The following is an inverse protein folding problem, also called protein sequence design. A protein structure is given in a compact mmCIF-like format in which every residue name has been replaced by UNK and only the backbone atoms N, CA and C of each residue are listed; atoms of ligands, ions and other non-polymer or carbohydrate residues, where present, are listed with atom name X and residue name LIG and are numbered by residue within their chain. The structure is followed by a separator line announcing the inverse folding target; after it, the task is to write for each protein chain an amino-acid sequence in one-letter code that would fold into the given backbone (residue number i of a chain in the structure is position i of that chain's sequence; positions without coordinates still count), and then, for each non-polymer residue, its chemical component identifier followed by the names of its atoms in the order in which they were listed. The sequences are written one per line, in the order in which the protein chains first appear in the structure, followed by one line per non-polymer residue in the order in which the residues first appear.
data_IF_293722406177
#
_entry.id   IF_293722406177
#
_cell.length_a   1.000
_cell.length_b   1.000
_cell.length_c   1.000
_cell.angle_alpha   90.00
_cell.angle_beta   90.00
_cell.angle_gamma   90.00
#
_symmetry.space_group_name_H-M   'P 1'
#
loop_
_entity.id
_entity.type
_entity.pdbx_description
1 polymer ?
#
# COMPACT_ATOMS: atom_id res chain seq x y z
N UNK A 1 -15.99 44.30 -26.40
CA UNK A 1 -16.33 43.12 -25.32
C UNK A 1 -16.55 41.69 -26.25
N UNK A 2 -15.27 40.99 -27.03
CA UNK A 2 -15.02 39.91 -27.36
C UNK A 2 -15.62 38.66 -26.53
N UNK A 3 -16.12 37.46 -26.74
CA UNK A 3 -16.50 36.60 -25.94
C UNK A 3 -15.38 36.02 -25.45
N UNK A 4 -14.78 36.41 -24.23
CA UNK A 4 -13.74 35.43 -23.52
C UNK A 4 -14.59 34.37 -22.62
N UNK A 5 -15.67 33.25 -23.52
CA UNK A 5 -15.88 32.08 -22.94
C UNK A 5 -14.76 31.03 -23.34
N UNK A 6 -13.37 31.22 -22.68
CA UNK A 6 -12.35 29.85 -23.18
C UNK A 6 -13.33 29.03 -22.85
N UNK A 7 -13.46 27.88 -23.44
CA UNK A 7 -13.76 26.66 -23.28
C UNK A 7 -13.05 25.87 -22.79
N UNK A 8 -13.24 25.45 -20.76
CA UNK A 8 -12.66 25.33 -19.82
C UNK A 8 -12.26 23.77 -20.81
N UNK A 9 -11.06 23.11 -20.80
CA UNK A 9 -10.44 21.73 -21.65
C UNK A 9 -10.57 20.92 -20.43
N UNK A 10 -11.77 20.27 -20.59
CA UNK A 10 -12.23 19.26 -19.71
C UNK A 10 -11.00 18.12 -19.63
N UNK A 11 -10.01 18.00 -20.53
CA UNK A 11 -8.87 17.26 -20.35
C UNK A 11 -7.85 17.82 -19.83
N UNK A 12 -7.97 19.07 -18.72
CA UNK A 12 -6.83 19.85 -17.50
C UNK A 12 -6.47 19.21 -16.90
N UNK A 13 -5.06 18.79 -17.28
CA UNK A 13 -3.96 18.19 -15.87
C UNK A 13 -4.24 18.17 -14.83
N UNK A 14 -4.68 20.21 -14.50
CA UNK A 14 -4.74 21.37 -13.91
C UNK A 14 -5.61 20.33 -12.69
N UNK A 15 -6.89 20.55 -13.80
CA UNK A 15 -8.10 19.45 -12.92
C UNK A 15 -8.07 18.32 -12.55
N UNK A 16 -7.23 17.72 -13.21
CA UNK A 16 -7.29 16.04 -12.65
C UNK A 16 -5.81 16.13 -11.33
N UNK A 17 -5.04 17.13 -11.46
CA UNK A 17 -4.06 17.08 -10.05
C UNK A 17 -5.34 17.55 -8.60
N UNK A 18 -6.09 18.57 -9.30
CA UNK A 18 -7.03 19.27 -8.09
C UNK A 18 -7.78 18.16 -7.85
N UNK A 19 -8.76 17.18 -8.63
CA UNK A 19 -9.48 16.28 -7.88
C UNK A 19 -8.67 15.33 -7.19
N UNK A 20 -7.28 14.60 -8.02
CA UNK A 20 -6.71 13.37 -7.36
C UNK A 20 -6.36 14.26 -5.45
N UNK A 21 -5.71 15.66 -5.77
CA UNK A 21 -5.58 15.53 -3.67
C UNK A 21 -6.68 15.99 -3.47
N UNK A 22 -7.71 16.44 -3.98
CA UNK A 22 -9.16 16.89 -2.88
C UNK A 22 -9.41 15.53 -2.52
N UNK A 23 -9.40 14.25 -3.15
CA UNK A 23 -9.85 12.99 -2.74
C UNK A 23 -8.76 12.24 -1.67
N UNK A 24 -7.49 12.62 -1.90
CA UNK A 24 -6.64 12.50 -1.20
C UNK A 24 -6.54 13.24 0.46
N UNK A 25 -6.60 14.47 0.15
CA UNK A 25 -7.10 15.37 1.19
C UNK A 25 -8.27 14.44 1.86
N UNK A 26 -9.62 14.91 0.96
CA UNK A 26 -10.83 14.08 2.11
C UNK A 26 -10.50 13.08 2.77
N UNK A 27 -10.43 12.08 1.81
CA UNK A 27 -9.74 10.41 2.63
C UNK A 27 -9.40 11.06 3.68
N UNK A 28 -7.78 11.64 3.93
CA UNK A 28 -6.78 11.75 4.77
C UNK A 28 -7.45 13.02 6.19
N UNK A 29 -8.25 13.41 5.72
CA UNK A 29 -8.49 14.88 7.06
C UNK A 29 -10.48 15.07 7.43
N UNK A 30 -10.87 14.51 6.53
CA UNK A 30 -12.76 14.23 6.31
C UNK A 30 -12.82 13.40 7.18
N UNK A 31 -13.64 13.40 8.45
CA UNK A 31 -14.59 12.57 9.11
C UNK A 31 -15.65 11.36 8.03
N UNK A 32 -16.10 10.34 8.47
CA UNK A 32 -16.80 9.64 7.29
C UNK A 32 -17.58 10.36 7.22
N UNK A 33 -18.39 10.85 7.77
CA UNK A 33 -20.05 11.64 7.93
C UNK A 33 -19.71 12.72 6.58
N UNK A 34 -18.67 12.76 5.89
CA UNK A 34 -18.37 14.38 5.88
C UNK A 34 -17.92 13.77 3.94
N UNK A 35 -17.16 13.00 3.75
CA UNK A 35 -17.18 12.08 2.42
C UNK A 35 -17.81 11.65 1.75
N UNK A 36 -19.56 10.70 2.47
CA UNK A 36 -20.30 10.27 1.43
C UNK A 36 -20.99 11.12 0.72
N UNK A 37 -20.58 11.94 -0.11
CA UNK A 37 -20.98 12.61 -0.85
C UNK A 37 -20.36 13.18 -2.39
N UNK A 38 -19.01 12.71 -2.38
CA UNK A 38 -18.24 12.57 -4.01
C UNK A 38 -17.75 11.74 -4.59
N UNK A 39 -18.17 11.23 -5.30
CA UNK A 39 -17.55 10.24 -6.45
C UNK A 39 -16.80 10.75 -7.11
N UNK A 40 -15.36 11.72 -6.50
CA UNK A 40 -14.15 11.96 -7.25
C UNK A 40 -13.19 11.07 -7.94
N UNK A 41 -12.85 9.35 -6.93
CA UNK A 41 -12.61 8.57 -8.05
C UNK A 41 -12.51 8.41 -9.31
N UNK A 42 -14.64 8.34 -9.23
CA UNK A 42 -15.14 7.93 -10.75
C UNK A 42 -14.80 8.83 -11.10
N UNK A 43 -15.59 10.37 -10.73
CA UNK A 43 -14.81 11.37 -11.77
C UNK A 43 -13.50 11.15 -12.68
N UNK A 44 -12.59 11.17 -11.68
CA UNK A 44 -11.05 11.33 -11.66
C UNK A 44 -11.27 10.03 -12.75
N UNK A 45 -10.87 9.08 -12.92
CA UNK A 45 -11.32 7.60 -13.51
C UNK A 45 -11.77 7.94 -15.43
N UNK A 46 -12.74 8.67 -14.78
CA UNK A 46 -13.62 9.30 -16.32
C UNK A 46 -12.41 9.95 -17.28
N UNK A 47 -12.25 11.47 -16.22
CA UNK A 47 -11.35 12.24 -16.96
C UNK A 47 -10.42 11.47 -17.82
N UNK A 48 -9.54 10.71 -16.59
CA UNK A 48 -8.29 10.20 -17.03
C UNK A 48 -8.03 9.30 -18.33
N UNK A 49 -9.35 8.40 -18.59
CA UNK A 49 -9.72 7.70 -19.78
C UNK A 49 -9.93 8.02 -20.57
N UNK A 50 -10.32 9.55 -20.53
CA UNK A 50 -10.45 10.69 -22.00
C UNK A 50 -9.31 11.24 -22.39
N UNK A 51 -8.42 11.65 -21.27
CA UNK A 51 -7.04 12.24 -21.61
C UNK A 51 -6.11 11.31 -22.69
N UNK A 52 -5.47 12.15 -23.51
CA UNK A 52 -5.09 11.50 -24.56
C UNK A 52 -3.30 11.06 -24.02
N UNK A 53 -2.98 9.91 -23.10
CA UNK A 53 -2.00 9.44 -22.88
C UNK A 53 -1.16 9.07 -23.94
N UNK A 54 -0.02 9.21 -24.82
CA UNK A 54 0.67 8.41 -25.70
C UNK A 54 1.06 7.13 -25.00
N UNK A 55 0.86 6.21 -25.83
CA UNK A 55 1.12 4.54 -25.56
C UNK A 55 2.79 4.15 -26.51
N UNK A 56 3.34 5.18 -26.51
CA UNK A 56 4.63 5.79 -27.14
C UNK A 56 5.59 6.53 -26.77
N UNK A 57 6.82 6.36 -25.93
CA UNK A 57 7.55 7.71 -25.25
C UNK A 57 7.61 8.76 -25.99
N UNK A 58 7.37 9.73 -25.77
CA UNK A 58 7.59 11.01 -26.78
C UNK A 58 9.54 11.15 -26.55
N UNK A 59 9.78 10.77 -25.67
CA UNK A 59 11.16 10.96 -25.91
C UNK A 59 12.26 10.12 -26.36
N UNK A 60 11.86 8.79 -26.92
CA UNK A 60 12.55 7.70 -27.56
C UNK A 60 12.50 8.58 -29.10
N UNK A 61 11.57 9.55 -29.61
CA UNK A 61 11.28 10.45 -30.54
C UNK A 61 12.87 11.64 -30.54
N UNK A 62 12.30 12.18 -29.46
CA UNK A 62 13.35 12.97 -29.45
C UNK A 62 14.76 13.00 -29.43
N UNK A 63 15.01 11.60 -28.28
CA UNK A 63 16.36 10.84 -28.47
C UNK A 63 17.07 10.65 -30.02
N UNK A 64 16.06 10.05 -30.52
CA UNK A 64 16.02 10.06 -32.44
C UNK A 64 16.64 11.20 -33.29
N UNK A 65 15.97 12.61 -32.74
CA UNK A 65 16.06 13.53 -33.57
C UNK A 65 17.40 14.01 -32.93
N UNK A 66 17.26 14.60 -31.64
CA UNK A 66 19.15 14.81 -31.35
C UNK A 66 20.19 14.16 -31.77
N UNK A 67 20.08 12.81 -31.56
CA UNK A 67 21.26 12.07 -32.48
C UNK A 67 21.35 12.15 -34.09
N UNK A 68 20.15 11.96 -34.39
CA UNK A 68 20.53 12.59 -36.01
C UNK A 68 21.02 13.73 -36.41
N UNK A 69 21.07 15.16 -35.25
CA UNK A 69 21.41 16.39 -35.65
C UNK A 69 20.40 16.92 -36.28
N UNK A 70 19.29 16.75 -36.24
CA UNK A 70 18.11 17.35 -36.24
C UNK A 70 18.29 18.78 -36.10
N UNK A 71 17.26 20.00 -36.52
CA UNK A 71 17.23 21.24 -35.84
C UNK A 71 15.69 20.81 -34.87
N UNK A 72 15.68 20.88 -33.91
CA UNK A 72 14.82 21.15 -33.25
C UNK A 72 14.53 22.31 -32.50
N UNK A 73 13.41 22.58 -32.05
CA UNK A 73 12.58 23.90 -31.26
C UNK A 73 12.98 23.41 -29.69
N UNK A 74 13.59 23.24 -29.09
CA UNK A 74 13.60 22.24 -27.76
C UNK A 74 13.03 22.92 -26.61
N UNK A 75 12.65 24.35 -26.99
CA UNK A 75 11.74 24.82 -26.24
C UNK A 75 10.26 24.13 -26.34
N UNK A 76 9.77 24.11 -27.73
CA UNK A 76 8.77 23.70 -27.92
C UNK A 76 8.59 22.19 -27.89
N UNK A 77 9.20 21.13 -28.11
CA UNK A 77 9.42 20.37 -27.64
C UNK A 77 9.49 19.50 -26.45
N UNK A 78 10.28 20.09 -25.09
CA UNK A 78 10.23 20.00 -23.50
C UNK A 78 9.03 20.79 -23.38
N UNK A 79 8.48 21.43 -23.45
CA UNK A 79 7.31 21.90 -22.87
C UNK A 79 6.41 21.13 -23.06
N UNK A 80 5.74 20.58 -24.62
CA UNK A 80 5.16 19.36 -25.09
C UNK A 80 5.39 18.50 -24.36
N UNK A 81 6.46 17.89 -24.07
CA UNK A 81 7.27 16.61 -23.34
C UNK A 81 6.82 16.90 -21.93
N UNK A 82 6.62 17.86 -21.41
CA UNK A 82 6.26 18.22 -20.15
C UNK A 82 4.91 18.13 -19.59
N UNK A 83 4.21 18.08 -20.20
CA UNK A 83 2.63 18.35 -20.03
C UNK A 83 2.09 16.90 -20.80
N UNK A 84 2.64 15.62 -21.81
CA UNK A 84 2.75 14.31 -21.70
C UNK A 84 2.91 13.31 -20.50
N UNK A 85 4.24 13.87 -19.79
CA UNK A 85 4.93 13.54 -18.52
C UNK A 85 3.63 13.63 -17.74
N UNK A 86 3.45 14.95 -17.49
CA UNK A 86 2.62 15.29 -16.29
C UNK A 86 1.41 14.30 -16.47
N UNK A 87 0.58 14.24 -17.25
CA UNK A 87 -0.40 13.29 -17.61
C UNK A 87 -0.22 11.90 -17.22
N UNK A 88 0.82 11.40 -17.57
CA UNK A 88 1.60 10.08 -17.78
C UNK A 88 1.59 9.55 -16.37
N UNK A 89 2.37 11.25 -14.88
CA UNK A 89 2.68 10.12 -13.63
C UNK A 89 1.16 10.85 -13.11
N UNK A 90 0.13 11.62 -13.53
CA UNK A 90 -1.26 12.07 -12.75
C UNK A 90 -1.65 10.41 -12.81
N UNK A 91 -1.80 9.74 -13.68
CA UNK A 91 -2.56 8.67 -14.17
C UNK A 91 -1.83 7.40 -13.19
N UNK A 92 -0.58 7.55 -13.51
CA UNK A 92 0.05 6.49 -12.55
C UNK A 92 -0.08 7.07 -10.93
N UNK A 93 -0.11 8.31 -10.30
CA UNK A 93 -0.02 8.40 -9.23
C UNK A 93 -1.48 7.87 -8.90
N UNK A 94 -2.59 8.26 -9.31
CA UNK A 94 -4.46 7.55 -9.48
C UNK A 94 -4.21 6.59 -8.92
N UNK A 95 -3.60 5.80 -9.90
CA UNK A 95 -3.70 4.40 -9.56
C UNK A 95 -3.11 3.71 -8.64
N UNK A 96 -1.60 4.44 -7.97
CA UNK A 96 -0.89 4.00 -6.96
C UNK A 96 -2.12 4.36 -6.05
N UNK A 97 -2.45 5.64 -5.53
CA UNK A 97 -3.29 5.78 -4.75
C UNK A 97 -5.03 4.72 -4.52
N UNK A 98 -5.64 4.28 -5.82
CA UNK A 98 -6.38 3.61 -5.25
C UNK A 98 -6.08 1.84 -5.42
N UNK A 99 -4.71 1.60 -5.62
CA UNK A 99 -4.23 0.28 -4.85
C UNK A 99 -4.06 0.16 -3.49
N UNK A 100 -3.34 1.38 -3.23
CA UNK A 100 -2.98 1.74 -1.76
C UNK A 100 -4.32 1.57 -0.53
N UNK A 101 -5.71 2.53 -1.15
CA UNK A 101 -6.52 2.19 -1.11
C UNK A 101 -7.14 1.07 -0.69
N UNK A 102 -7.41 0.15 -1.61
CA UNK A 102 -7.96 -1.16 -1.73
C UNK A 102 -6.99 -2.04 -0.62
N UNK A 103 -5.69 -1.84 -0.74
CA UNK A 103 -4.86 -2.99 0.23
C UNK A 103 -4.71 -2.38 1.37
N UNK A 104 -4.99 -1.41 1.90
CA UNK A 104 -4.87 -1.07 3.82
C UNK A 104 -6.33 -0.79 4.41
N UNK A 105 -7.58 0.07 3.60
CA UNK A 105 -8.29 -0.24 3.74
C UNK A 105 -9.34 -1.24 3.32
N UNK A 106 -9.07 -2.33 2.49
CA UNK A 106 -9.92 -3.12 1.92
C UNK A 106 -11.05 -2.81 1.36
N UNK A 107 -11.14 -1.68 0.29
CA UNK A 107 -11.90 -0.93 -0.51
C UNK A 107 -11.72 -1.68 -2.24
N UNK A 108 -12.91 -1.86 -2.90
CA UNK A 108 -12.56 -2.40 -4.58
C UNK A 108 -11.79 -1.38 -4.90
N UNK A 109 -10.79 -1.49 -5.84
CA UNK A 109 -10.24 -0.83 -6.83
C UNK A 109 -10.87 -0.66 -7.81
N UNK A 110 -11.02 0.81 -8.47
CA UNK A 110 -11.63 1.32 -9.65
C UNK A 110 -10.85 0.79 -10.58
N UNK A 111 -9.20 0.63 -10.74
CA UNK A 111 -8.90 0.78 -11.71
C UNK A 111 -7.98 -0.76 -11.64
N UNK A 112 -7.55 -1.67 -12.64
CA UNK A 112 -6.68 -2.67 -12.65
C UNK A 112 -5.03 -2.11 -13.42
N UNK A 113 -4.09 -2.66 -13.19
CA UNK A 113 -2.91 -2.45 -13.53
C UNK A 113 -2.94 -2.97 -14.78
N UNK A 114 -3.77 -3.80 -15.69
CA UNK A 114 -3.89 -3.71 -17.06
C UNK A 114 -4.63 -2.59 -17.90
N UNK A 115 -5.07 -1.78 -17.20
CA UNK A 115 -5.76 -0.38 -18.19
C UNK A 115 -4.61 0.41 -18.01
N UNK A 116 -3.00 0.29 -17.56
CA UNK A 116 -2.22 1.52 -17.76
C UNK A 116 -1.20 0.96 -18.88
N UNK A 117 -1.64 1.43 -20.00
CA UNK A 117 -0.91 1.00 -21.24
C UNK A 117 -0.08 2.17 -21.74
N UNK A 118 1.04 2.58 -20.92
CA UNK A 118 2.07 3.84 -20.69
C UNK A 118 3.39 3.14 -20.29
N UNK A 119 4.50 4.00 -20.47
CA UNK A 119 5.79 4.37 -20.08
C UNK A 119 5.53 4.09 -18.98
N UNK A 120 6.84 3.75 -18.18
CA UNK A 120 7.54 4.00 -16.68
C UNK A 120 7.82 5.49 -16.82
N UNK A 121 7.78 6.24 -15.63
CA UNK A 121 7.69 8.04 -15.43
C UNK A 121 8.97 7.83 -15.61
N UNK A 122 9.70 8.72 -16.59
CA UNK A 122 11.29 9.41 -16.51
C UNK A 122 12.07 9.39 -15.26
N UNK A 123 12.95 9.53 -15.31
CA UNK A 123 14.04 9.69 -14.60
C UNK A 123 13.77 10.95 -13.52
N UNK A 124 14.09 11.41 -12.28
CA UNK A 124 13.76 12.51 -11.86
C UNK A 124 14.55 13.26 -12.11
N UNK A 125 15.88 13.31 -12.32
CA UNK A 125 16.67 14.59 -13.22
C UNK A 125 16.44 15.10 -14.75
N UNK A 126 15.43 14.17 -15.50
CA UNK A 126 14.69 14.87 -16.28
C UNK A 126 13.21 15.53 -16.17
N UNK A 127 12.76 15.77 -14.63
CA UNK A 127 11.64 15.75 -14.47
C UNK A 127 11.65 17.06 -13.84
N UNK A 128 12.82 17.28 -13.23
CA UNK A 128 13.25 18.31 -12.39
C UNK A 128 14.07 19.55 -13.19
N UNK A 129 15.04 19.28 -14.62
CA UNK A 129 15.12 20.09 -15.24
C UNK A 129 14.88 21.08 -15.80
N UNK A 130 15.76 22.16 -15.22
CA UNK A 130 14.86 23.96 -15.36
C UNK A 130 14.69 24.29 -16.37
N UNK A 131 15.50 23.92 -17.62
CA UNK A 131 15.38 24.59 -18.91
C UNK A 131 15.33 23.80 -20.11
N UNK A 132 14.75 23.89 -21.23
CA UNK A 132 15.08 22.76 -22.42
C UNK A 132 16.44 22.59 -22.36
N UNK A 133 17.42 23.69 -22.79
CA UNK A 133 18.99 22.68 -22.56
C UNK A 133 19.40 21.55 -21.52
N UNK A 134 19.22 22.04 -20.30
CA UNK A 134 19.16 20.43 -19.50
C UNK A 134 18.76 19.78 -19.86
N UNK A 135 17.77 19.90 -19.85
CA UNK A 135 16.61 18.31 -20.35
C UNK A 135 17.19 17.79 -21.43
N UNK A 136 17.80 18.67 -22.57
CA UNK A 136 18.30 18.01 -23.97
C UNK A 136 19.72 17.27 -23.95
N UNK A 137 20.16 17.94 -22.86
CA UNK A 137 21.96 17.73 -22.22
C UNK A 137 21.72 16.72 -21.34
N UNK A 138 20.52 16.26 -21.12
CA UNK A 138 20.92 15.23 -20.21
C UNK A 138 20.11 13.54 -20.90
N UNK A 139 19.31 13.59 -22.12
CA UNK A 139 19.46 12.92 -23.00
C UNK A 139 20.71 11.90 -23.91
N UNK A 140 21.46 12.70 -23.59
CA UNK A 140 22.77 11.96 -23.98
C UNK A 140 23.09 10.38 -23.12
N UNK A 141 23.31 9.24 -23.33
CA UNK A 141 23.18 7.82 -23.05
C UNK A 141 22.66 7.41 -22.21
N UNK A 142 20.93 8.38 -22.43
CA UNK A 142 20.22 7.53 -21.43
C UNK A 142 19.37 6.12 -21.85
N UNK A 143 18.65 5.03 -21.03
CA UNK A 143 18.43 3.82 -21.72
C UNK A 143 17.41 3.86 -22.32
N UNK A 144 16.37 2.91 -23.13
CA UNK A 144 15.10 3.11 -23.43
C UNK A 144 13.89 3.01 -22.49
N UNK A 145 12.93 3.60 -21.84
CA UNK A 145 12.17 3.91 -21.07
C UNK A 145 11.61 2.56 -21.07
N UNK A 146 11.31 1.12 -20.45
CA UNK A 146 10.56 0.28 -20.33
C UNK A 146 8.90 0.24 -20.51
N UNK A 147 7.94 -0.23 -21.20
CA UNK A 147 6.43 0.09 -20.51
C UNK A 147 6.44 -0.71 -19.30
N UNK A 148 5.39 -0.36 -18.67
CA UNK A 148 4.92 -0.70 -17.03
C UNK A 148 4.28 -1.86 -17.33
N UNK A 149 3.96 -2.56 -18.51
CA UNK A 149 3.00 -3.88 -18.55
C UNK A 149 4.39 -4.69 -18.74
N UNK A 150 5.34 -4.64 -19.38
CA UNK A 150 6.53 -5.11 -20.06
C UNK A 150 7.56 -5.46 -18.58
N UNK A 151 7.63 -4.21 -17.49
CA UNK A 151 8.42 -4.38 -16.48
C UNK A 151 7.79 -5.35 -15.28
N UNK A 152 6.28 -5.42 -15.64
CA UNK A 152 5.64 -6.34 -14.57
C UNK A 152 5.86 -7.70 -14.85
N UNK A 153 5.92 -7.90 -16.23
CA UNK A 153 6.07 -9.49 -16.54
C UNK A 153 7.38 -9.20 -16.24
N UNK A 154 7.87 -8.68 -16.36
CA UNK A 154 9.71 -8.89 -15.99
C UNK A 154 9.81 -9.44 -14.73
N UNK A 155 9.27 -8.78 -13.76
CA UNK A 155 9.32 -8.71 -12.31
C UNK A 155 8.65 -10.77 -11.78
N UNK A 156 7.60 -11.07 -12.62
CA UNK A 156 6.89 -12.10 -12.97
C UNK A 156 7.76 -13.04 -13.48
N UNK A 157 8.43 -13.45 -14.38
CA UNK A 157 9.32 -13.85 -14.74
C UNK A 157 10.49 -13.85 -14.17
N UNK A 158 10.85 -15.51 -13.30
CA UNK A 158 12.11 -15.65 -12.56
C UNK A 158 13.46 -16.06 -13.68
N UNK A 159 13.20 -15.69 -14.85
CA UNK A 159 14.66 -16.51 -16.34
C UNK A 159 14.67 -14.47 -17.02
N UNK A 160 13.80 -14.12 -16.54
CA UNK A 160 14.10 -12.35 -17.03
C UNK A 160 14.91 -11.73 -16.22
N UNK A 161 15.99 -10.81 -16.78
CA UNK A 161 16.84 -9.77 -15.79
C UNK A 161 16.16 -8.54 -15.38
N UNK A 162 16.40 -8.03 -14.21
CA UNK A 162 15.90 -6.96 -14.02
C UNK A 162 16.48 -6.12 -14.55
N UNK A 163 15.64 -4.92 -14.87
CA UNK A 163 15.87 -3.44 -15.47
C UNK A 163 16.24 -2.40 -14.10
N UNK A 164 17.58 -1.75 -14.59
CA UNK A 164 17.18 -0.58 -13.79
C UNK A 164 16.07 0.25 -13.57
N UNK A 165 15.59 0.51 -12.23
CA UNK A 165 14.51 1.05 -12.10
C UNK A 165 14.84 2.53 -11.56
N UNK A 166 14.22 3.56 -11.93
CA UNK A 166 14.18 4.78 -10.87
C UNK A 166 13.39 4.84 -9.52
N UNK A 167 13.43 4.98 -8.21
CA UNK A 167 13.02 4.76 -7.10
C UNK A 167 11.09 5.21 -7.17
N UNK A 168 10.22 6.10 -7.87
CA UNK A 168 9.33 6.17 -8.46
C UNK A 168 8.81 5.47 -9.57
N UNK A 169 9.51 4.98 -10.53
CA UNK A 169 9.11 3.30 -11.10
C UNK A 169 9.35 2.34 -10.58
N UNK A 170 10.16 1.77 -9.28
CA UNK A 170 9.65 1.04 -8.53
C UNK A 170 8.47 0.89 -7.73
N UNK A 171 8.44 1.81 -7.18
CA UNK A 171 7.06 1.86 -6.56
C UNK A 171 5.62 1.86 -7.20
N UNK A 172 5.36 2.22 -8.44
CA UNK A 172 4.78 1.75 -9.09
C UNK A 172 4.55 0.06 -9.71
N UNK A 173 6.04 -0.19 -10.09
CA UNK A 173 5.99 -2.12 -10.20
C UNK A 173 5.29 -2.87 -9.22
N UNK A 174 5.53 -1.91 -7.51
CA UNK A 174 5.01 -2.88 -6.25
C UNK A 174 3.35 -2.83 -6.33
N UNK A 175 2.94 -1.63 -6.79
CA UNK A 175 1.53 -1.47 -7.10
C UNK A 175 1.08 -1.98 -8.20
N UNK A 176 1.88 -2.09 -8.95
CA UNK A 176 1.27 -3.17 -10.44
C UNK A 176 1.54 -4.59 -9.54
N UNK A 177 2.22 -5.02 -9.20
CA UNK A 177 1.92 -6.44 -8.26
C UNK A 177 0.98 -6.32 -7.38
N UNK A 178 0.85 -5.51 -6.80
CA UNK A 178 -0.67 -5.70 -5.45
C UNK A 178 -1.81 -5.78 -6.50
N UNK A 179 -1.65 -4.78 -7.65
CA UNK A 179 -3.30 -5.14 -8.54
C UNK A 179 -3.37 -6.25 -8.94
N UNK A 180 -2.05 -6.94 -9.09
CA UNK A 180 -2.14 -8.14 -9.71
C UNK A 180 -2.77 -9.32 -9.04
N UNK A 181 -1.91 -9.19 -7.82
CA UNK A 181 -2.64 -9.84 -6.75
C UNK A 181 -4.44 -10.07 -6.39
N UNK A 182 -4.78 -8.81 -6.37
CA UNK A 182 -6.49 -8.20 -5.68
C UNK A 182 -7.14 -9.18 -7.27
N UNK A 183 -6.34 -9.50 -8.49
CA UNK A 183 -7.18 -9.60 -9.99
C UNK A 183 -7.04 -10.96 -9.68
N UNK A 184 -6.29 -11.89 -9.40
CA UNK A 184 -5.90 -13.43 -9.06
C UNK A 184 -6.97 -13.64 -7.80
N UNK A 185 -6.93 -12.91 -6.97
CA UNK A 185 -8.48 -12.72 -5.86
C UNK A 185 -9.65 -13.26 -6.05
N UNK A 186 -10.32 -11.81 -6.91
CA UNK A 186 -11.35 -11.48 -7.75
C UNK A 186 -11.80 -12.87 -9.10
N UNK A 187 -10.88 -12.87 -9.68
CA UNK A 187 -11.04 -14.58 -10.78
C UNK A 187 -11.00 -15.95 -10.03
N UNK A 188 -11.04 -15.74 -8.67
CA UNK A 188 -10.92 -17.57 -8.40
C UNK A 188 -12.06 -17.83 -8.09
N UNK A 189 -13.32 -17.93 -8.85
CA UNK A 189 -14.42 -18.30 -8.80
C UNK A 189 -14.52 -19.36 -9.46
N UNK A 190 -15.72 -20.41 -9.14
CA UNK A 190 -16.23 -21.53 -9.84
C UNK A 190 -15.97 -21.87 -11.11
N UNK A 191 -15.77 -20.88 -12.18
CA UNK A 191 -15.81 -21.07 -13.82
C UNK A 191 -14.60 -20.27 -13.99
N UNK A 192 -13.83 -20.08 -12.74
CA UNK A 192 -12.84 -19.29 -13.34
C UNK A 192 -11.51 -20.65 -13.40
N UNK A 193 -9.83 -20.39 -13.17
CA UNK A 193 -9.02 -21.15 -13.64
C UNK A 193 -8.96 -22.38 -12.48
N UNK A 194 -8.61 -23.10 -12.43
CA UNK A 194 -8.30 -24.51 -11.51
C UNK A 194 -7.83 -24.32 -10.44
N UNK A 195 -8.16 -24.92 -9.21
CA UNK A 195 -7.65 -24.90 -7.75
C UNK A 195 -5.81 -24.21 -8.05
N UNK A 196 -5.09 -25.45 -8.95
CA UNK A 196 -3.88 -25.69 -9.26
C UNK A 196 -3.45 -24.18 -9.96
N UNK A 197 -4.02 -23.85 -11.19
CA UNK A 197 -3.40 -23.17 -11.70
C UNK A 197 -3.71 -21.62 -11.09
N UNK A 198 -4.49 -21.22 -10.03
CA UNK A 198 -4.71 -20.56 -9.32
C UNK A 198 -3.36 -20.15 -7.96
N UNK A 199 -3.38 -21.54 -7.66
CA UNK A 199 -1.87 -21.74 -6.75
C UNK A 199 -0.80 -21.26 -6.92
N UNK A 200 -0.76 -21.70 -8.70
CA UNK A 200 0.54 -21.33 -9.17
C UNK A 200 0.90 -20.63 -9.78
N UNK A 201 -0.48 -19.75 -10.04
CA UNK A 201 -0.12 -18.06 -10.26
C UNK A 201 -0.11 -17.24 -8.77
N UNK A 202 -0.61 -17.81 -7.52
CA UNK A 202 -0.47 -17.08 -6.78
C UNK A 202 1.22 -17.56 -6.13
N UNK A 203 1.70 -18.53 -6.45
CA UNK A 203 3.02 -18.52 -5.56
C UNK A 203 3.94 -17.77 -7.04
N UNK A 204 3.69 -17.64 -8.17
CA UNK A 204 4.75 -16.68 -8.81
C UNK A 204 4.32 -15.17 -8.49
N UNK A 205 3.31 -14.76 -8.02
CA UNK A 205 3.34 -13.35 -7.27
C UNK A 205 3.70 -13.28 -6.06
N UNK A 206 3.86 -14.52 -5.42
CA UNK A 206 4.53 -14.09 -3.83
C UNK A 206 6.22 -13.94 -4.03
N UNK A 207 6.80 -14.92 -5.11
CA UNK A 207 7.99 -14.92 -5.88
C UNK A 207 8.41 -13.14 -6.40
N UNK A 208 7.34 -12.75 -7.27
CA UNK A 208 7.70 -11.49 -7.59
C UNK A 208 7.65 -10.42 -6.73
N UNK A 209 6.63 -10.54 -5.61
CA UNK A 209 7.03 -9.68 -4.42
C UNK A 209 8.86 -10.04 -3.96
N UNK A 210 9.02 -10.85 -3.71
CA UNK A 210 10.30 -11.18 -2.45
C UNK A 210 11.64 -11.19 -3.86
N UNK A 211 11.35 -11.21 -4.71
CA UNK A 211 11.87 -10.06 -5.88
C UNK A 211 11.89 -8.89 -6.30
N UNK A 212 11.01 -8.14 -6.13
CA UNK A 212 10.50 -6.55 -5.96
C UNK A 212 11.26 -6.17 -4.54
N UNK A 213 11.35 -6.82 -3.57
CA UNK A 213 11.93 -6.39 -2.27
C UNK A 213 13.30 -7.06 -2.02
N UNK A 214 13.60 -7.57 -2.59
CA UNK A 214 15.27 -7.90 -2.42
C UNK A 214 15.94 -6.60 -3.57
N UNK A 215 15.37 -6.66 -4.62
CA UNK A 215 15.84 -5.39 -5.59
C UNK A 215 15.83 -4.16 -5.07
N UNK A 216 14.33 -3.75 -4.24
CA UNK A 216 14.68 -2.37 -3.87
C UNK A 216 15.37 -2.06 -2.73
N UNK A 217 15.88 -2.96 -1.47
CA UNK A 217 16.72 -3.12 -0.78
C UNK A 217 18.44 -2.74 -1.62
N UNK A 218 18.98 -3.80 -2.53
CA UNK A 218 20.01 -3.51 -3.03
C UNK A 218 19.96 -2.22 -4.42
N UNK A 219 19.20 -2.00 -4.79
CA UNK A 219 19.41 -0.93 -6.40
C UNK A 219 18.66 0.52 -5.75
N UNK A 220 17.33 0.78 -4.93
CA UNK A 220 16.88 1.31 -4.35
C UNK A 220 16.86 2.07 -3.35
N UNK A 221 17.02 1.61 -2.10
CA UNK A 221 16.50 1.82 -0.40
C UNK A 221 18.20 2.57 -0.23
N UNK A 222 19.49 2.33 -0.89
CA UNK A 222 20.54 2.88 -0.39
C UNK A 222 20.39 4.44 -1.30
N UNK A 223 19.65 4.90 -2.11
CA UNK A 223 19.73 6.38 -2.85
C UNK A 223 18.37 6.85 -2.15
N UNK A 224 17.92 6.40 -0.96
CA UNK A 224 16.69 7.24 -0.16
C UNK A 224 16.86 7.40 0.96
N UNK A 225 16.07 8.35 1.48
CA UNK A 225 15.99 8.24 2.90
C UNK A 225 15.67 7.20 3.55
N UNK A 226 15.97 7.07 4.95
CA UNK A 226 15.77 5.90 5.59
C UNK A 226 14.06 5.89 5.81
N UNK A 227 13.42 7.13 6.17
CA UNK A 227 11.82 7.16 6.75
C UNK A 227 11.30 6.98 4.63
N UNK A 228 12.15 7.74 3.87
CA UNK A 228 11.35 6.92 2.17
C UNK A 228 11.29 5.58 2.33
N UNK A 229 12.64 4.55 2.40
CA UNK A 229 12.32 3.43 2.60
C UNK A 229 11.47 2.82 3.30
N UNK A 230 11.35 2.61 4.60
CA UNK A 230 10.47 2.68 5.02
C UNK A 230 9.06 2.91 5.03
N UNK A 231 9.03 3.79 4.47
CA UNK A 231 7.40 3.84 4.29
C UNK A 231 6.79 2.89 3.09
N UNK A 232 7.57 2.74 2.01
CA UNK A 232 7.58 1.86 1.01
C UNK A 232 7.66 0.48 1.36
N UNK A 233 8.63 0.30 2.56
CA UNK A 233 8.58 -0.96 3.05
C UNK A 233 7.44 -1.78 3.76
N UNK A 234 6.79 -0.66 3.95
CA UNK A 234 5.48 -0.76 4.92
C UNK A 234 4.50 -0.79 4.04
N UNK A 235 4.28 -0.46 2.68
CA UNK A 235 3.47 -0.86 1.94
C UNK A 235 3.55 -2.02 1.14
N UNK A 236 4.70 -2.69 0.94
CA UNK A 236 5.06 -4.12 0.89
C UNK A 236 4.67 -4.88 1.71
N UNK A 237 5.10 -4.94 3.08
CA UNK A 237 4.24 -5.74 4.13
C UNK A 237 2.55 -5.59 4.37
N UNK A 238 2.37 -4.44 4.32
CA UNK A 238 0.58 -4.38 3.87
C UNK A 238 0.14 -5.25 3.13
N UNK A 239 0.67 -5.06 1.77
CA UNK A 239 0.12 -6.14 0.82
C UNK A 239 0.35 -7.92 1.23
N UNK A 240 1.30 -8.19 1.81
CA UNK A 240 1.47 -9.76 2.12
C UNK A 240 0.24 -9.96 2.77
N UNK A 241 0.13 -9.02 4.18
CA UNK A 241 -0.90 -8.90 5.04
C UNK A 241 -1.99 -8.89 4.25
N UNK A 242 -2.69 -8.20 3.38
CA UNK A 242 -4.03 -8.38 2.38
C UNK A 242 -3.84 -8.97 1.72
N UNK A 243 -3.50 -9.78 1.08
CA UNK A 243 -3.36 -11.48 0.50
C UNK A 243 -3.40 -12.26 1.68
N UNK A 244 -3.03 -12.62 2.51
CA UNK A 244 -3.34 -13.62 3.56
C UNK A 244 -4.34 -13.56 4.67
N UNK A 245 -4.94 -12.18 4.57
CA UNK A 245 -5.66 -11.86 5.74
C UNK A 245 -6.89 -10.96 4.68
N UNK A 246 -8.04 -11.57 5.72
CA UNK A 246 -9.23 -10.95 5.21
C UNK A 246 -9.48 -9.79 6.33
N UNK A 247 -9.25 -8.71 5.74
CA UNK A 247 -8.86 -7.60 6.81
C UNK A 247 -10.33 -6.50 7.38
N UNK A 248 -11.00 -7.31 6.19
CA UNK A 248 -12.90 -6.86 6.71
C UNK A 248 -13.06 -7.74 8.21
N UNK A 249 -12.80 -8.98 8.16
CA UNK A 249 -13.55 -9.97 9.06
C UNK A 249 -12.64 -9.43 10.15
N UNK A 250 -10.73 -9.44 10.25
CA UNK A 250 -10.34 -9.12 11.68
C UNK A 250 -10.74 -7.98 11.81
N UNK A 251 -11.23 -7.07 11.42
CA UNK A 251 -11.96 -5.56 11.59
C UNK A 251 -13.37 -5.58 12.43
N UNK A 252 -13.72 -6.27 12.38
CA UNK A 252 -15.21 -6.97 12.84
C UNK A 252 -14.89 -7.63 13.74
N UNK A 253 -14.03 -8.62 13.41
CA UNK A 253 -13.70 -8.92 15.12
C UNK A 253 -13.62 -8.35 16.01
N UNK A 254 -12.75 -7.47 15.73
CA UNK A 254 -11.83 -6.29 17.08
C UNK A 254 -13.52 -5.46 17.44
N UNK A 255 -14.62 -5.47 16.74
CA UNK A 255 -15.66 -4.77 16.96
C UNK A 255 -15.72 -3.77 16.74
N UNK A 256 -15.06 -3.32 15.49
CA UNK A 256 -15.19 -1.96 14.87
C UNK A 256 -16.30 -1.81 14.23
N UNK A 257 -17.32 -1.41 14.28
CA UNK A 257 -18.63 -1.26 13.78
C UNK A 257 -19.07 -0.23 12.60
N UNK A 258 -17.83 0.11 12.20
CA UNK A 258 -18.38 1.57 10.92
C UNK A 258 -18.14 0.68 9.84
N UNK A 259 -17.97 -0.73 9.62
CA UNK A 259 -18.42 -1.77 8.41
C UNK A 259 -19.85 -2.05 8.41
N UNK A 260 -20.32 -1.92 9.35
CA UNK A 260 -21.85 -2.79 9.01
C UNK A 260 -23.07 -1.70 8.82
N UNK A 261 -23.59 -1.60 7.11
CA UNK A 261 -24.70 -1.17 6.66
C UNK A 261 -25.77 -2.26 7.48
N UNK A 262 -26.59 -1.92 8.53
CA UNK A 262 -27.73 -1.81 9.29
C UNK A 262 -28.08 -3.51 9.46
N UNK A 263 -28.63 -3.96 10.24
CA UNK A 263 -29.94 -5.00 10.55
C UNK A 263 -29.24 -6.23 11.22
N UNK A 264 -27.88 -6.82 10.83
CA UNK A 264 -27.54 -8.06 11.45
C UNK A 264 -25.84 -8.14 12.18
N UNK A 265 -25.38 -7.13 12.80
CA UNK A 265 -24.34 -6.80 13.54
C UNK A 265 -23.60 -8.02 14.14
N UNK A 266 -24.44 -8.75 14.59
CA UNK A 266 -24.11 -9.53 15.42
C UNK A 266 -24.06 -11.20 14.69
N UNK A 267 -24.73 -11.65 13.40
CA UNK A 267 -24.57 -12.84 12.79
C UNK A 267 -22.94 -12.80 12.24
N UNK A 268 -23.27 -10.84 11.75
CA UNK A 268 -21.79 -10.61 11.04
C UNK A 268 -20.87 -10.76 11.70
N UNK A 269 -20.70 -10.09 13.02
CA UNK A 269 -19.51 -10.47 14.20
C UNK A 269 -19.39 -11.86 14.48
N UNK A 270 -20.18 -12.73 14.30
CA UNK A 270 -19.87 -14.46 14.41
C UNK A 270 -19.27 -14.70 13.66
N UNK A 271 -19.81 -14.79 12.78
CA UNK A 271 -19.45 -15.32 11.44
C UNK A 271 -18.21 -14.86 11.08
N UNK A 272 -17.41 -13.55 11.04
CA UNK A 272 -16.29 -13.00 11.14
C UNK A 272 -15.09 -13.63 12.01
N UNK A 273 -15.51 -13.54 13.08
CA UNK A 273 -14.87 -14.09 14.15
C UNK A 273 -14.74 -15.61 14.04
N UNK A 274 -15.84 -16.32 13.21
CA UNK A 274 -15.32 -17.74 13.34
C UNK A 274 -13.94 -17.78 12.18
N UNK A 275 -14.50 -17.31 11.27
CA UNK A 275 -13.45 -17.13 10.03
C UNK A 275 -12.24 -17.09 10.56
N UNK A 276 -11.91 -15.63 11.46
CA UNK A 276 -10.52 -15.55 12.02
C UNK A 276 -9.85 -16.27 13.02
N UNK A 277 -10.80 -17.43 14.09
CA UNK A 277 -10.33 -18.34 14.58
C UNK A 277 -9.98 -19.38 13.64
N UNK A 278 -10.38 -19.63 12.81
CA UNK A 278 -10.26 -20.76 11.27
C UNK A 278 -8.18 -20.13 11.44
N UNK A 279 -8.54 -19.01 10.39
CA UNK A 279 -7.27 -18.60 9.83
C UNK A 279 -6.36 -18.51 11.43
N UNK A 280 -6.21 -17.68 12.14
CA UNK A 280 -5.11 -18.04 13.13
C UNK A 280 -4.62 -19.34 13.33
N UNK A 281 -4.81 -20.48 12.88
CA UNK A 281 -4.29 -21.67 12.84
C UNK A 281 -3.77 -22.12 11.41
N UNK A 282 -4.08 -21.49 10.63
CA UNK A 282 -3.33 -21.38 8.93
C UNK A 282 -1.60 -20.93 8.85
N UNK A 283 -1.34 -21.24 8.08
CA UNK A 283 0.00 -21.08 7.67
C UNK A 283 -0.25 -19.78 6.71
N UNK A 284 -1.18 -18.93 6.76
CA UNK A 284 -1.23 -17.47 6.19
C UNK A 284 -1.40 -16.66 7.34
N UNK A 285 -1.88 -17.37 8.69
CA UNK A 285 -2.26 -16.52 9.80
C UNK A 285 -0.38 -16.01 9.84
N UNK A 286 0.22 -16.83 10.26
CA UNK A 286 1.98 -16.92 10.97
C UNK A 286 2.99 -16.15 9.79
N UNK A 287 2.13 -16.19 7.96
CA UNK A 287 3.28 -15.38 7.30
C UNK A 287 2.38 -13.70 7.74
N UNK A 288 1.10 -13.57 7.66
CA UNK A 288 0.78 -12.34 7.96
C UNK A 288 1.35 -11.54 9.76
N UNK A 289 1.52 -12.49 10.71
CA UNK A 289 1.88 -11.90 12.03
C UNK A 289 2.98 -11.66 11.48
N UNK A 290 3.94 -12.73 10.80
CA UNK A 290 5.39 -11.81 10.88
C UNK A 290 5.68 -10.77 10.41
N UNK A 291 4.88 -10.40 9.02
CA UNK A 291 4.22 -9.34 8.21
C UNK A 291 4.35 -7.55 8.90
N UNK A 292 3.35 -8.13 9.87
CA UNK A 292 2.84 -7.20 10.79
C UNK A 292 3.71 -6.83 11.58
N UNK A 293 4.77 -7.84 12.49
CA UNK A 293 5.61 -7.82 13.24
C UNK A 293 6.89 -6.44 12.21
N UNK A 294 7.36 -6.77 11.21
CA UNK A 294 7.83 -6.18 10.72
C UNK A 294 7.25 -4.36 9.99
N UNK A 295 6.07 -4.52 9.96
CA UNK A 295 5.70 -3.23 9.96
C UNK A 295 5.78 -2.63 11.67
N UNK A 296 5.60 -2.93 11.97
CA UNK A 296 5.47 -2.13 13.85
C UNK A 296 7.43 -2.13 14.53
N UNK A 297 8.35 -2.86 14.21
CA UNK A 297 9.27 -2.53 13.68
C UNK A 297 10.12 -1.21 13.33
N UNK A 298 9.49 -1.19 12.29
CA UNK A 298 9.95 -0.31 11.14
C UNK A 298 9.26 1.10 11.73
N UNK A 299 8.02 0.85 12.27
CA UNK A 299 7.48 2.14 12.37
C UNK A 299 7.05 2.71 13.54
N UNK A 300 7.29 1.81 14.71
CA UNK A 300 7.37 2.74 16.38
C UNK A 300 8.26 2.86 16.51
N UNK A 301 8.46 4.11 17.40
CA UNK A 301 9.48 4.89 17.62
C UNK A 301 9.88 6.17 16.64
N UNK A 302 8.91 6.10 15.63
CA UNK A 302 9.76 7.15 14.43
C UNK A 302 8.29 8.08 13.96
N UNK A 303 8.22 9.15 14.97
CA UNK A 303 7.21 10.16 14.59
C UNK A 303 6.75 10.47 12.97
N UNK A 304 7.85 10.44 12.78
CA UNK A 304 7.97 11.06 11.45
C UNK A 304 7.91 10.62 10.35
N UNK A 305 7.59 9.00 10.35
CA UNK A 305 7.06 7.75 9.67
C UNK A 305 5.53 7.91 9.53
N UNK A 306 4.67 8.03 10.73
CA UNK A 306 3.47 7.65 11.02
C UNK A 306 2.25 8.93 10.96
N UNK A 307 3.46 10.14 10.94
CA UNK A 307 2.77 11.64 11.05
C UNK A 307 2.24 12.28 9.89
N UNK A 308 3.71 11.75 9.05
CA UNK A 308 3.75 12.20 7.46
C UNK A 308 3.36 11.48 6.36
N UNK A 309 3.35 10.04 6.93
CA UNK A 309 2.76 9.35 5.36
C UNK A 309 1.65 8.40 6.05
N UNK A 310 0.29 8.92 5.60
CA UNK A 310 -1.23 8.44 5.41
C UNK A 310 -1.08 7.11 5.51
N UNK A 311 -0.60 6.20 4.82
CA UNK A 311 -0.91 4.62 5.08
C UNK A 311 -0.23 4.09 5.81
N UNK A 312 0.74 4.65 6.80
CA UNK A 312 1.57 4.10 7.72
C UNK A 312 0.87 3.31 8.93
N UNK A 313 -0.21 5.35 9.68
CA UNK A 313 -0.93 4.92 10.78
C UNK A 313 -1.91 3.78 10.61
N UNK A 314 -2.57 3.56 9.17
CA UNK A 314 -3.28 2.75 9.42
C UNK A 314 -2.51 1.33 9.14
N UNK A 315 -1.57 1.03 8.54
CA UNK A 315 -0.63 -0.44 8.62
C UNK A 315 -0.15 -0.42 10.05
N UNK A 316 -0.34 0.32 10.61
CA UNK A 316 0.03 -0.35 12.32
C UNK A 316 -0.85 -0.90 13.19
N UNK A 317 -1.91 0.10 12.77
CA UNK A 317 -3.43 -0.56 13.06
C UNK A 317 -3.57 -1.61 12.70
N UNK A 318 -3.64 -2.09 11.62
CA UNK A 318 -4.05 -3.72 10.99
C UNK A 318 -2.78 -4.39 11.02
N UNK A 319 -1.58 -3.84 11.31
CA UNK A 319 -0.64 -4.97 11.86
C UNK A 319 -1.05 -5.32 13.33
N UNK A 320 -1.39 -4.39 14.32
CA UNK A 320 -1.43 -4.42 15.59
C UNK A 320 -2.79 -5.75 15.89
N UNK A 321 -3.91 -5.25 15.20
CA UNK A 321 -4.97 -6.07 15.05
C UNK A 321 -4.33 -7.58 14.43
N UNK A 322 -3.78 -7.74 13.56
CA UNK A 322 -3.29 -9.32 13.04
C UNK A 322 -2.61 -9.99 14.61
N UNK A 323 -1.62 -9.00 14.68
CA UNK A 323 -0.62 -9.69 16.13
C UNK A 323 -1.77 -9.82 17.46
N UNK A 324 -2.68 -9.11 17.66
CA UNK A 324 -4.15 -9.74 18.37
C UNK A 324 -4.27 -10.67 18.17
N UNK A 325 -5.40 -10.78 16.87
CA UNK A 325 -6.08 -12.15 16.31
C UNK A 325 -5.17 -13.35 16.49
N UNK A 326 -3.86 -13.55 16.04
CA UNK A 326 -3.20 -14.62 16.18
C UNK A 326 -3.25 -14.84 17.23
N UNK A 327 -2.62 -13.79 18.14
CA UNK A 327 -1.98 -14.50 19.63
C UNK A 327 -3.43 -14.02 20.36
N UNK A 328 -4.79 -13.90 20.53
CA UNK A 328 -5.53 -14.39 20.93
C UNK A 328 -6.66 -15.94 20.71
N UNK A 329 -5.98 -16.18 19.01
CA UNK A 329 -7.28 -17.78 18.44
C UNK A 329 -5.86 -18.55 17.90
N UNK A 330 -4.81 -18.39 18.23
CA UNK A 330 -3.73 -19.33 17.59
C UNK A 330 -4.11 -20.66 19.30
N UNK A 331 -3.76 -21.55 18.23
CA UNK A 331 -3.70 -22.95 19.34
C UNK A 331 -2.46 -23.03 19.95
N UNK A 332 -1.45 -22.32 19.53
CA UNK A 332 0.19 -22.03 20.21
C UNK A 332 -0.12 -21.41 21.46
N UNK A 333 -1.16 -20.13 21.15
CA UNK A 333 -1.26 -19.20 22.33
C UNK A 333 -1.90 -19.81 23.62
N UNK A 334 -2.54 -21.31 23.35
CA UNK A 334 -3.46 -22.03 24.73
C UNK A 334 -2.36 -22.76 25.19
N UNK A 335 -0.81 -22.26 25.47
CA UNK A 335 -0.15 -23.02 26.46
C UNK A 335 -1.09 -23.06 27.99
N UNK A 336 -0.08 -23.83 28.75
CA UNK A 336 -0.44 -23.47 30.10
C UNK A 336 -0.24 -22.12 30.61
N UNK A 337 -1.29 -20.98 31.03
CA UNK A 337 -0.78 -19.64 31.43
C UNK A 337 -0.23 -19.18 32.40
N UNK A 338 0.96 -18.61 32.23
CA UNK A 338 1.73 -18.20 33.20
C UNK A 338 1.04 -17.44 34.06
N UNK A 339 0.76 -18.20 35.12
CA UNK A 339 0.05 -17.50 36.23
C UNK A 339 0.70 -16.13 36.28
N UNK A 340 -0.13 -15.15 35.82
CA UNK A 340 0.59 -13.76 36.44
C UNK A 340 0.45 -13.80 37.97
N UNK A 341 1.83 -13.44 38.53
CA UNK A 341 2.14 -13.57 39.79
C UNK A 341 1.38 -12.07 40.05
N UNK A 342 0.79 -12.03 41.29
CA UNK A 342 -0.13 -11.13 42.26
C UNK A 342 1.12 -10.47 42.75
N UNK A 343 2.46 -10.09 42.33
CA UNK A 343 2.83 -8.57 42.54
C UNK A 343 2.55 -7.50 41.63
N UNK A 344 1.96 -6.83 42.35
CA UNK A 344 1.51 -5.34 42.09
C UNK A 344 3.16 -4.53 41.38
N UNK A 345 3.46 -5.02 40.13
CA UNK A 345 4.25 -4.86 39.21
C UNK A 345 3.79 -3.40 38.62
N UNK A 346 4.21 -2.19 38.61
CA UNK A 346 3.61 -1.11 37.69
C UNK A 346 4.11 -1.31 36.47
N UNK A 347 2.89 -1.79 35.69
CA UNK A 347 3.16 -2.54 34.03
C UNK A 347 3.66 -1.27 32.71
N UNK A 348 4.65 -1.65 32.74
CA UNK A 348 5.47 -0.91 31.34
C UNK A 348 5.41 -1.21 30.79
N UNK A 349 4.04 -0.58 29.68
CA UNK A 349 3.77 -0.66 28.35
C UNK A 349 4.87 -1.32 27.19
N UNK A 350 5.79 -0.35 27.25
CA UNK A 350 7.06 -0.13 26.62
C UNK A 350 8.30 -0.96 26.65
N UNK A 351 8.13 -1.75 27.98
CA UNK A 351 8.80 -2.83 28.23
C UNK A 351 8.11 -4.37 27.69
N UNK A 352 7.01 -4.26 28.28
CA UNK A 352 6.28 -5.29 27.40
C UNK A 352 5.56 -5.36 25.82
N UNK A 353 5.81 -4.10 25.06
CA UNK A 353 5.50 -4.28 23.62
C UNK A 353 7.50 -4.86 23.30
N UNK A 354 8.32 -3.98 23.62
CA UNK A 354 9.75 -4.72 23.32
C UNK A 354 10.12 -5.94 23.57
N UNK A 355 9.59 -6.86 24.50
CA UNK A 355 9.40 -7.90 23.98
C UNK A 355 8.75 -9.14 23.68
N UNK A 356 7.70 -8.70 23.09
CA UNK A 356 6.76 -8.80 22.38
C UNK A 356 7.52 -8.63 21.15
N UNK A 357 7.85 -7.74 20.98
CA UNK A 357 8.48 -7.39 19.10
C UNK A 357 9.62 -8.34 19.37
N UNK A 358 10.76 -8.21 20.19
CA UNK A 358 11.77 -9.34 19.96
C UNK A 358 11.55 -10.31 19.88
N UNK A 359 10.51 -11.22 20.35
CA UNK A 359 9.91 -12.92 20.24
C UNK A 359 9.25 -12.97 18.88
N UNK A 360 8.95 -11.92 18.41
CA UNK A 360 8.11 -12.21 17.10
C UNK A 360 8.53 -11.38 15.84
N UNK A 361 9.76 -10.99 16.20
CA UNK A 361 10.83 -10.49 15.19
C UNK A 361 11.60 -11.31 14.77
N UNK A 362 10.91 -12.68 14.32
CA UNK A 362 12.32 -13.81 13.67
C UNK A 362 12.54 -13.44 12.07
N UNK A 363 13.75 -14.20 12.03
CA UNK A 363 14.20 -14.46 10.65
C UNK A 363 13.34 -14.69 9.48
N UNK A 364 12.60 -16.00 9.80
CA UNK A 364 11.77 -16.59 9.10
C UNK A 364 10.38 -17.09 9.24
N UNK A 365 9.70 -16.79 8.90
CA UNK A 365 7.87 -16.59 9.19
C UNK A 365 7.34 -18.25 10.20
N UNK A 366 8.41 -19.22 9.48
CA UNK A 366 7.83 -21.08 9.58
C UNK A 366 8.09 -20.51 11.46
N UNK A 367 9.45 -20.07 11.89
CA UNK A 367 9.89 -19.85 13.29
C UNK A 367 9.05 -19.10 14.39
N UNK A 368 7.88 -18.67 13.61
CA UNK A 368 6.71 -18.05 14.61
C UNK A 368 5.99 -19.35 15.93
N UNK A 369 6.40 -20.57 14.71
CA UNK A 369 5.25 -21.95 15.73
C UNK A 369 6.08 -21.85 17.16
N UNK A 370 7.42 -21.50 17.05
CA UNK A 370 8.64 -21.59 18.39
C UNK A 370 8.54 -20.88 19.64
N UNK A 371 7.63 -20.02 18.63
CA UNK A 371 7.67 -18.44 19.65
C UNK A 371 6.87 -18.47 20.84
N UNK A 372 6.96 -18.38 22.40
CA UNK A 372 6.27 -18.25 23.49
C UNK A 372 6.08 -16.87 24.10
N UNK A 373 4.91 -16.75 23.49
CA UNK A 373 4.75 -15.10 24.02
C UNK A 373 3.52 -14.20 22.65
N UNK A 374 3.09 -15.23 21.94
CA UNK A 374 2.38 -14.49 21.15
C UNK A 374 0.95 -13.81 21.49
N UNK A 375 0.61 -14.75 22.35
CA UNK A 375 -0.34 -13.64 23.22
C UNK A 375 -0.20 -12.34 24.07
N UNK A 376 0.88 -11.88 24.54
CA UNK A 376 1.35 -10.59 25.06
C UNK A 376 1.28 -9.52 24.16
N UNK A 377 -0.09 -8.98 23.51
CA UNK A 377 -0.31 -8.00 22.73
C UNK A 377 -0.73 -6.91 23.52
N UNK A 378 -1.22 -6.97 25.11
CA UNK A 378 -1.19 -5.86 25.77
C UNK A 378 -0.45 -4.54 25.75
N UNK A 379 1.07 -4.89 25.86
CA UNK A 379 1.32 -3.26 25.69
C UNK A 379 1.94 -3.30 23.84
N UNK A 380 1.39 -3.96 23.35
CA UNK A 380 0.95 -3.39 21.95
C UNK A 380 0.28 -2.31 21.74
N UNK A 381 -1.21 -2.97 21.97
CA UNK A 381 -2.20 -2.38 21.96
C UNK A 381 -2.02 -0.79 22.08
N UNK A 382 -1.01 -0.72 23.79
CA UNK A 382 -1.16 0.26 24.24
C UNK A 382 -0.23 1.49 23.66
N UNK A 383 0.53 0.69 23.19
CA UNK A 383 2.07 1.73 22.60
C UNK A 383 1.50 2.69 21.18
N UNK A 384 0.58 1.59 20.62
CA UNK A 384 0.17 1.96 18.91
C UNK A 384 -0.90 2.83 19.28
N UNK A 385 -1.72 2.53 20.18
CA UNK A 385 -3.17 3.53 21.00
C UNK A 385 -1.87 5.15 20.95
N UNK A 386 -1.20 5.29 21.95
CA UNK A 386 -0.61 6.22 22.36
C UNK A 386 0.13 7.28 21.07
N UNK A 387 0.55 6.24 20.01
CA UNK A 387 1.21 6.43 19.28
C UNK A 387 0.61 7.34 17.94
N UNK A 388 -0.78 6.75 17.91
CA UNK A 388 -2.00 7.15 16.90
C UNK A 388 -2.61 8.27 17.72
N UNK A 389 -2.92 8.71 18.97
CA UNK A 389 -3.75 9.49 19.40
C UNK A 389 -3.81 11.02 19.06
N UNK A 390 -2.18 11.53 18.74
CA UNK A 390 -2.00 12.36 18.25
C UNK A 390 -2.47 13.24 16.44
N UNK A 391 -2.86 11.93 15.96
CA UNK A 391 -3.38 11.96 14.63
C UNK A 391 -4.81 12.76 14.25
N UNK A 392 -4.83 13.90 13.96
CA UNK A 392 -5.92 14.32 13.21
C UNK A 392 -6.56 13.57 12.12
N UNK A 393 -7.13 12.74 12.02
CA UNK A 393 -7.52 11.57 11.13
C UNK A 393 -8.58 11.09 11.30
N UNK A 394 -10.36 11.22 11.00
CA UNK A 394 -11.25 10.98 11.74
C UNK A 394 -11.58 9.11 11.27
N UNK A 395 -10.61 8.42 10.60
CA UNK A 395 -10.53 6.87 10.63
C UNK A 395 -9.47 6.71 11.99
N UNK A 396 -8.53 7.25 12.13
CA UNK A 396 -7.28 6.67 13.27
C UNK A 396 -7.99 7.00 14.35
N UNK A 397 -8.57 8.14 14.98
CA UNK A 397 -9.49 8.69 16.14
C UNK A 397 -10.50 7.43 16.31
N UNK A 398 -10.96 6.83 15.00
CA UNK A 398 -12.27 5.85 15.63
C UNK A 398 -11.68 4.51 15.86
N UNK A 399 -10.56 4.00 15.30
CA UNK A 399 -9.00 3.01 15.16
C UNK A 399 -8.41 3.10 16.67
N UNK A 400 -8.54 4.08 17.25
CA UNK A 400 -8.01 4.52 18.89
C UNK A 400 -8.73 3.56 19.77
N UNK A 401 -9.92 4.34 19.45
CA UNK A 401 -11.37 3.77 20.16
C UNK A 401 -11.39 2.34 20.24
N UNK A 402 -11.25 1.51 19.21
CA UNK A 402 -11.38 0.30 18.66
C UNK A 402 -10.03 -0.69 19.89
N UNK A 403 -8.67 0.10 19.70
CA UNK A 403 -7.95 -0.56 20.75
C UNK A 403 -7.46 0.10 21.90
N UNK A 404 -8.33 0.68 22.68
CA UNK A 404 -8.59 1.02 23.58
C UNK A 404 -10.04 0.05 24.04
N UNK A 405 -11.21 -0.11 23.54
CA UNK A 405 -12.24 -1.03 24.08
C UNK A 405 -11.15 -2.77 24.30
N UNK A 406 -10.33 -3.11 23.34
CA UNK A 406 -9.57 -4.57 22.92
C UNK A 406 -8.71 -4.79 23.96
N UNK A 407 -8.38 -3.45 24.82
CA UNK A 407 -7.03 -3.51 26.02
C UNK A 407 -7.69 -3.74 27.39
N UNK A 408 -9.33 -2.82 27.12
CA UNK A 408 -10.22 -2.56 28.74
C UNK A 408 -10.69 -4.28 29.02
N UNK A 409 -10.63 -4.78 30.57
CA UNK A 409 -11.16 -5.37 31.27
C UNK A 409 -11.93 -6.33 30.77
N UNK A 410 -12.15 -7.46 29.91
CA UNK A 410 -13.47 -8.27 30.07
C UNK A 410 -14.30 -8.05 31.47
N UNK A 411 -15.73 -7.07 31.68
CA UNK A 411 -16.13 -7.54 32.44
C UNK A 411 -16.55 -8.62 32.36
N UNK A 412 -16.46 -9.36 33.62
CA UNK A 412 -17.24 -10.65 33.82
C UNK A 412 -18.97 -10.41 33.95
N UNK A 413 -19.21 -10.93 33.08
CA UNK A 413 -21.00 -11.34 33.19
C UNK A 413 -21.67 -12.14 33.36
#
# INVERSE_FOLDING_TARGET
MSDEFSTHNSNSTYLQQTILLTDIFGKMKCTRPQFDGAPLDVILMKLLRRSEIPTTDPLEQIKRYHRSGLELNYDNEWQNWIDLESRKRVALLFFYWDVQQATIFGREMCQTAFDHRVYLPCEEFLWNANTSQEWVGYLDGQMETLSFLETLRIFLDPKRQLPVLSPLSSMFILHGLISVGFDLHRRSSPIGPSPEETAAKQSQLLRAYEKWATYYNINVSPHLSQITSDQNMVMYHSAYISLHTNIHNLITTAGDSRIFKRTSERDEHQGAKFEIQQWANTAAAKLATWHAVKILVRSLGRPQLYLEHFHVPWSMYVATLVCWAYGQFSSSAIGPGVQASEDEVIWDAHQDISHYLRQMNTDNWEDLVHVRGQTRTAGLLTVVQGSMEGIRWGLIQESVEVLKRLNAPRKSV
#
